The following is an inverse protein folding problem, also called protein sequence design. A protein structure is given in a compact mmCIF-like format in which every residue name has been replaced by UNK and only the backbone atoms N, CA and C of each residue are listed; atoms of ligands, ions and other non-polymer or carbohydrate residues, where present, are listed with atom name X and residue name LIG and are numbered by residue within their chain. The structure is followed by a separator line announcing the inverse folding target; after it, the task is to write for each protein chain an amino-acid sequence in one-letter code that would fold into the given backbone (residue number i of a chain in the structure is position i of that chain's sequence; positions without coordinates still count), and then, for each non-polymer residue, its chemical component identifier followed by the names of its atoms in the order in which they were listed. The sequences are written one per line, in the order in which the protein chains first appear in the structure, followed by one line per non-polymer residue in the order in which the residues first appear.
data_IF_329440267314
#
_entry.id   IF_329440267314
#
_cell.length_a   1.000
_cell.length_b   1.000
_cell.length_c   1.000
_cell.angle_alpha   90.00
_cell.angle_beta   90.00
_cell.angle_gamma   90.00
#
_symmetry.space_group_name_H-M   'P 1'
#
loop_
_entity.id
_entity.type
_entity.pdbx_description
1 polymer ?
#
# COMPACT_ATOMS: atom_id res chain seq x y z
N UNK A 1 6.17 9.59 11.10
CA UNK A 1 5.31 8.55 11.17
C UNK A 1 5.72 7.47 9.86
N UNK A 2 6.15 6.49 10.07
CA UNK A 2 6.23 5.30 9.14
C UNK A 2 5.14 4.47 8.34
N UNK A 3 4.80 4.53 8.01
CA UNK A 3 3.82 3.54 6.48
C UNK A 3 3.96 2.40 5.62
N UNK A 4 3.88 1.69 5.75
CA UNK A 4 4.37 0.37 4.61
C UNK A 4 2.45 -0.03 4.18
N UNK A 5 2.60 -0.31 3.58
CA UNK A 5 1.58 -0.86 2.59
C UNK A 5 2.02 -2.70 1.83
N UNK A 6 1.22 -3.21 1.43
CA UNK A 6 1.92 -4.74 1.57
C UNK A 6 0.45 -5.91 0.68
N UNK A 7 0.69 -6.13 0.01
CA UNK A 7 0.38 -6.50 -1.00
C UNK A 7 0.90 -8.48 -1.70
N UNK A 8 0.59 -8.64 -2.23
CA UNK A 8 1.51 -10.34 -2.52
C UNK A 8 2.37 -10.06 -3.79
N UNK A 9 2.73 -9.40 -4.66
CA UNK A 9 3.87 -8.90 -5.53
C UNK A 9 4.57 -8.13 -5.46
N UNK A 10 3.90 -7.00 -4.80
CA UNK A 10 4.29 -5.45 -5.13
C UNK A 10 4.63 -5.17 -6.61
N UNK A 11 3.41 -5.62 -7.50
CA UNK A 11 3.61 -4.58 -8.37
C UNK A 11 2.01 -4.08 -9.37
N UNK A 12 1.51 -4.04 -8.27
CA UNK A 12 0.06 -3.50 -8.47
C UNK A 12 -0.26 -2.73 -7.59
N UNK A 13 -1.18 -3.67 -5.94
CA UNK A 13 -1.89 -2.82 -5.27
C UNK A 13 -0.97 -2.00 -4.41
N UNK A 14 -0.08 -2.14 -3.70
CA UNK A 14 0.71 -1.84 -2.55
C UNK A 14 1.76 -0.59 -3.55
N UNK A 15 2.13 -0.73 -4.52
CA UNK A 15 2.93 0.38 -5.14
C UNK A 15 1.77 1.41 -5.43
N UNK A 16 0.78 1.19 -6.11
CA UNK A 16 -0.41 2.14 -6.43
C UNK A 16 -1.07 2.81 -4.74
N UNK A 17 -0.95 1.94 -4.13
CA UNK A 17 -1.27 2.80 -2.56
C UNK A 17 -0.01 3.98 -2.17
N UNK A 18 1.27 3.25 -2.33
CA UNK A 18 2.34 4.14 -1.87
C UNK A 18 2.47 5.38 -2.70
N UNK A 19 1.78 5.93 -4.04
CA UNK A 19 2.21 6.61 -5.01
C UNK A 19 0.81 7.44 -4.62
N UNK A 20 -0.57 6.70 -4.12
CA UNK A 20 -1.77 7.73 -4.09
C UNK A 20 -1.37 8.42 -2.93
N UNK A 21 -0.61 7.51 -1.81
CA UNK A 21 -0.78 8.36 -0.47
C UNK A 21 0.34 9.65 -0.25
N UNK A 22 1.73 9.27 -1.34
CA UNK A 22 2.68 10.20 -1.25
C UNK A 22 2.27 11.87 -1.85
N UNK A 23 1.06 11.06 -3.26
CA UNK A 23 0.88 12.79 -4.14
C UNK A 23 0.29 13.51 -2.75
N UNK A 24 -1.17 13.05 -2.36
CA UNK A 24 -1.97 13.40 -1.36
C UNK A 24 -1.18 14.15 -0.19
N UNK A 25 -0.11 13.63 0.29
CA UNK A 25 0.80 14.10 1.30
C UNK A 25 1.11 15.31 0.79
N UNK A 26 1.69 15.38 -0.37
CA UNK A 26 2.32 16.28 -1.03
C UNK A 26 1.56 17.57 -1.27
N UNK A 27 0.10 17.14 -1.56
CA UNK A 27 -0.66 18.49 -1.61
C UNK A 27 -1.37 19.08 -0.33
N UNK A 28 -1.29 18.05 0.49
CA UNK A 28 -1.57 19.40 1.45
C UNK A 28 -0.18 19.82 2.67
N UNK A 29 1.21 19.01 1.75
CA UNK A 29 2.64 19.98 2.53
C UNK A 29 3.07 19.07 3.75
N UNK A 30 2.31 17.48 3.66
CA UNK A 30 2.48 16.91 5.24
C UNK A 30 4.06 15.88 4.69
N UNK A 31 4.21 15.92 3.21
CA UNK A 31 5.26 14.60 3.48
C UNK A 31 6.63 14.48 4.08
N UNK A 32 7.43 15.58 4.48
CA UNK A 32 8.01 15.29 5.75
C UNK A 32 7.91 14.73 6.61
N UNK A 33 6.43 14.87 7.37
CA UNK A 33 6.22 14.16 8.60
C UNK A 33 5.88 12.66 8.31
N UNK A 34 5.97 12.03 6.91
CA UNK A 34 5.34 10.21 7.03
C UNK A 34 6.20 10.32 5.92
N UNK A 35 7.09 8.61 6.45
CA UNK A 35 7.49 8.10 5.53
C UNK A 35 6.89 7.20 4.68
N UNK A 36 6.91 6.77 3.17
CA UNK A 36 5.84 5.98 2.77
C UNK A 36 6.67 4.64 2.11
N UNK A 37 6.42 3.08 1.93
CA UNK A 37 6.83 2.34 1.30
C UNK A 37 5.95 1.23 1.09
N UNK A 38 6.12 0.63 0.03
CA UNK A 38 5.73 -0.34 0.07
C UNK A 38 6.73 -2.20 -0.25
N UNK A 39 5.80 -3.80 -0.06
CA UNK A 39 6.04 -4.59 0.25
C UNK A 39 5.48 -5.62 -0.92
N UNK A 40 6.53 -6.84 -1.04
CA UNK A 40 5.11 -8.20 -1.38
C UNK A 40 5.34 -9.11 -0.16
N UNK A 41 4.83 -9.89 0.02
CA UNK A 41 5.00 -11.25 0.76
C UNK A 41 5.62 -12.00 0.22
N UNK A 42 5.56 -12.35 -1.49
CA UNK A 42 6.22 -12.57 -2.62
C UNK A 42 7.43 -12.17 -2.84
N UNK A 43 8.50 -13.01 -3.69
CA UNK A 43 9.59 -12.77 -3.73
C UNK A 43 9.65 -12.49 -5.32
N UNK A 44 8.66 -12.95 -5.93
CA UNK A 44 8.62 -12.95 -7.79
C UNK A 44 9.01 -11.84 -8.59
N UNK A 45 9.08 -10.74 -8.18
CA UNK A 45 9.30 -9.37 -8.91
C UNK A 45 10.06 -8.55 -8.11
N UNK A 46 11.05 -8.92 -7.01
CA UNK A 46 11.99 -7.93 -6.31
C UNK A 46 12.94 -7.51 -7.57
N UNK A 47 12.88 -6.39 -7.17
CA UNK A 47 13.58 -5.48 -8.40
C UNK A 47 12.91 -5.37 -9.38
N UNK A 48 12.15 -5.20 -9.43
CA UNK A 48 11.16 -5.30 -11.00
C UNK A 48 10.36 -4.00 -10.83
N UNK A 49 9.85 -2.66 -11.62
CA UNK A 49 9.29 -2.15 -11.77
C UNK A 49 7.62 -2.89 -11.50
N UNK A 50 6.71 -1.76 -11.04
CA UNK A 50 5.23 -1.91 -11.32
C UNK A 50 5.06 -2.29 -12.15
N UNK A 51 3.76 -3.38 -12.84
CA UNK A 51 3.08 -3.84 -13.78
C UNK A 51 3.01 -2.51 -14.54
N UNK A 52 2.90 -2.46 -16.13
CA UNK A 52 3.19 -1.73 -16.79
C UNK A 52 1.69 -1.37 -16.97
N UNK A 53 0.09 -2.09 -16.72
CA UNK A 53 -1.28 -1.74 -16.84
C UNK A 53 -1.13 -0.98 -15.67
N UNK A 54 -1.12 -1.36 -14.16
CA UNK A 54 -1.02 -0.19 -13.65
C UNK A 54 -0.48 0.57 -13.55
N UNK A 55 0.88 1.21 -13.85
CA UNK A 55 1.62 2.43 -14.06
C UNK A 55 0.57 3.33 -15.19
N UNK A 56 0.05 2.72 -16.19
CA UNK A 56 -0.56 3.59 -17.19
C UNK A 56 -1.84 4.00 -16.63
N UNK A 57 -2.87 2.98 -15.66
CA UNK A 57 -3.88 3.93 -15.17
C UNK A 57 -3.67 4.54 -13.99
N UNK A 58 -2.48 4.53 -13.40
CA UNK A 58 -2.18 5.68 -12.57
C UNK A 58 -1.56 6.66 -12.93
N UNK A 59 -1.04 6.62 -14.16
CA UNK A 59 -0.07 8.05 -14.70
C UNK A 59 -1.49 9.09 -15.49
N UNK A 60 -2.88 7.97 -15.86
CA UNK A 60 -3.96 9.20 -16.04
C UNK A 60 -4.42 9.81 -15.23
N UNK A 61 -3.98 9.32 -14.08
CA UNK A 61 -4.90 10.29 -13.35
C UNK A 61 -3.66 11.22 -11.87
N UNK A 62 -2.17 11.16 -12.55
CA UNK A 62 -1.26 12.19 -11.96
C UNK A 62 -0.57 11.44 -10.84
N UNK A 63 -0.82 9.92 -11.03
CA UNK A 63 0.48 9.14 -10.24
C UNK A 63 1.16 8.92 -10.73
N UNK A 64 2.86 8.94 -10.52
CA UNK A 64 4.01 8.28 -10.48
C UNK A 64 4.58 7.60 -10.38
N UNK A 65 4.71 5.94 -10.82
CA UNK A 65 4.98 5.11 -10.33
C UNK A 65 6.40 4.47 -11.06
N UNK A 66 7.09 5.08 -11.79
CA UNK A 66 8.13 4.81 -12.47
C UNK A 66 9.34 4.50 -11.54
N UNK A 67 9.64 5.41 -10.66
CA UNK A 67 10.92 5.15 -9.75
C UNK A 67 10.52 3.61 -8.67
N UNK A 68 10.07 3.13 -8.44
CA UNK A 68 9.45 2.31 -8.05
C UNK A 68 9.73 0.79 -8.68
N UNK A 69 10.67 0.04 -7.21
CA UNK A 69 10.37 -1.02 -7.40
C UNK A 69 10.63 -2.43 -6.25
N UNK A 70 9.77 -3.29 -6.51
CA UNK A 70 9.61 -4.35 -6.17
C UNK A 70 10.29 -5.14 -4.92
N UNK A 71 10.19 -4.85 -3.75
CA UNK A 71 11.21 -5.91 -2.55
C UNK A 71 10.27 -6.64 -1.89
N UNK A 72 10.23 -7.74 -1.49
CA UNK A 72 9.73 -8.58 -0.12
C UNK A 72 9.77 -7.89 1.13
N UNK A 73 8.58 -7.89 1.67
CA UNK A 73 8.64 -7.69 3.36
C UNK A 73 9.36 -8.82 3.76
N UNK A 74 10.24 -8.42 5.12
CA UNK A 74 10.80 -8.84 5.99
C UNK A 74 10.81 -8.40 7.53
N UNK A 75 11.33 -9.73 8.77
CA UNK A 75 10.96 -8.91 9.66
C UNK A 75 11.66 -7.68 10.30
N UNK A 76 12.26 -7.35 9.82
CA UNK A 76 12.60 -5.88 10.21
C UNK A 76 11.74 -4.83 9.97
N UNK A 77 11.28 -4.55 9.25
CA UNK A 77 9.59 -4.32 8.84
C UNK A 77 8.87 -3.81 9.95
N UNK A 78 8.98 -4.65 10.92
CA UNK A 78 7.63 -4.66 11.87
C UNK A 78 8.22 -3.47 13.14
N UNK A 79 9.98 -3.59 13.09
CA UNK A 79 10.47 -2.46 14.11
C UNK A 79 10.88 -0.94 13.36
N UNK A 80 10.51 -0.69 12.18
CA UNK A 80 10.75 0.17 10.75
C UNK A 80 9.68 1.35 11.03
N UNK A 81 8.50 0.26 11.12
CA UNK A 81 7.56 0.77 10.40
C UNK A 81 6.09 1.06 11.82
N UNK A 82 5.58 1.93 11.33
CA UNK A 82 4.68 2.00 12.87
C UNK A 82 3.23 1.40 12.35
N UNK A 83 2.90 1.71 11.16
CA UNK A 83 1.42 1.02 10.43
C UNK A 83 1.89 -0.06 9.33
N UNK A 84 1.55 -0.50 9.07
CA UNK A 84 1.31 -1.67 7.97
C UNK A 84 0.22 -2.35 7.75
N UNK A 85 -0.16 -2.17 6.66
CA UNK A 85 -1.40 -1.68 5.54
C UNK A 85 -1.68 -3.22 4.72
N UNK A 86 -2.15 -4.17 5.13
CA UNK A 86 -2.61 -5.42 4.01
C UNK A 86 -3.77 -5.01 2.77
N UNK A 87 -3.31 -5.69 1.91
CA UNK A 87 -4.59 -5.48 0.88
C UNK A 87 -5.68 -6.06 1.05
N UNK A 88 -4.99 -7.47 1.41
CA UNK A 88 -6.40 -8.98 1.49
C UNK A 88 -6.31 -9.37 3.08
N UNK A 89 -7.00 -10.27 2.97
CA UNK A 89 -6.39 -10.99 4.16
C UNK A 89 -5.60 -12.06 4.27
N UNK A 90 -4.92 -12.29 3.05
CA UNK A 90 -4.14 -13.68 2.47
C UNK A 90 -2.78 -12.73 2.96
N UNK A 91 -2.38 -11.26 2.61
CA UNK A 91 -1.49 -10.77 2.95
C UNK A 91 -1.44 -10.53 4.66
N UNK A 92 -2.46 -10.40 5.11
CA UNK A 92 -2.58 -10.26 6.17
C UNK A 92 -2.30 -11.07 7.22
N UNK A 93 -2.64 -12.36 6.96
CA UNK A 93 -2.20 -13.46 7.78
C UNK A 93 -1.05 -14.22 7.37
N UNK A 94 -0.18 -13.87 5.99
CA UNK A 94 1.15 -13.65 5.98
C UNK A 94 2.33 -13.00 6.87
N UNK A 95 1.56 -11.83 7.04
CA UNK A 95 2.27 -10.85 7.86
C UNK A 95 2.00 -10.86 9.58
N UNK A 96 0.87 -11.73 10.04
CA UNK A 96 0.87 -11.92 11.13
C UNK A 96 2.02 -13.20 11.65
N UNK A 97 1.90 -13.82 10.83
CA UNK A 97 2.64 -15.68 10.66
C UNK A 97 4.23 -14.87 10.63
N UNK A 98 4.35 -13.75 10.49
CA UNK A 98 6.41 -13.23 9.95
C UNK A 98 6.12 -12.33 11.34
N UNK A 99 4.97 -11.83 11.64
CA UNK A 99 5.49 -11.00 12.73
C UNK A 99 6.11 -10.88 14.06
N UNK A 100 7.33 -10.55 14.58
CA UNK A 100 7.63 -11.01 15.94
C UNK A 100 7.25 -10.69 17.11
N UNK A 101 7.05 -11.55 17.79
CA UNK A 101 6.59 -10.84 19.55
C UNK A 101 7.36 -9.76 19.68
N UNK A 102 6.14 -8.97 20.61
CA UNK A 102 6.80 -7.41 20.82
C UNK A 102 7.00 -6.39 19.89
N UNK A 103 6.67 -6.52 18.54
CA UNK A 103 6.89 -5.95 17.45
C UNK A 103 5.49 -4.35 17.59
N UNK A 104 5.80 -3.43 17.42
CA UNK A 104 5.14 -1.97 18.07
C UNK A 104 4.49 -1.73 16.87
N UNK A 105 4.72 -2.19 15.52
CA UNK A 105 3.92 -1.98 14.50
C UNK A 105 2.74 -2.12 14.57
N UNK A 106 1.43 -1.23 14.57
CA UNK A 106 0.18 -1.47 14.25
C UNK A 106 0.22 -2.17 13.16
N UNK A 107 -0.57 -3.65 12.82
CA UNK A 107 -1.01 -4.34 11.22
C UNK A 107 -2.16 -4.19 11.54
N UNK A 108 -2.65 -4.23 10.27
CA UNK A 108 -4.52 -4.07 9.88
C UNK A 108 -4.85 -4.28 8.62
N UNK A 109 -5.61 -4.61 8.04
CA UNK A 109 -6.36 -4.41 6.73
C UNK A 109 -6.44 -2.97 6.37
N UNK A 110 -6.43 -2.87 5.22
CA UNK A 110 -6.59 -1.80 4.38
C UNK A 110 -7.79 -0.78 4.46
N UNK A 111 -8.40 -1.50 3.82
CA UNK A 111 -9.93 -0.98 3.39
C UNK A 111 -10.99 -1.31 4.58
N UNK A 112 -10.78 -2.43 5.45
CA UNK A 112 -11.56 -2.30 6.52
C UNK A 112 -11.32 -1.17 8.01
N UNK A 113 -10.10 -1.11 7.70
CA UNK A 113 -9.22 -0.18 9.28
C UNK A 113 -10.12 1.60 8.32
N UNK A 114 -10.72 1.19 7.60
CA UNK A 114 -11.35 2.93 7.01
C UNK A 114 -12.81 3.03 6.91
N UNK A 115 -13.41 1.87 6.76
CA UNK A 115 -15.03 1.43 6.77
C UNK A 115 -15.07 1.50 5.62
N UNK A 116 -14.54 1.12 4.39
CA UNK A 116 -14.90 1.06 3.09
C UNK A 116 -16.17 -0.04 2.68
N UNK A 117 -16.73 0.01 1.67
CA UNK A 117 -17.43 -1.03 1.55
C UNK A 117 -17.33 -2.65 1.05
N UNK A 118 -15.94 -2.04 0.69
CA UNK A 118 -15.26 -4.19 0.42
C UNK A 118 -13.87 -3.48 1.68
N UNK A 119 -14.00 -4.87 2.08
CA UNK A 119 -12.66 -5.31 3.74
C UNK A 119 -11.23 -4.98 2.80
N UNK A 120 -11.15 -6.03 1.48
CA UNK A 120 -10.03 -6.57 0.26
C UNK A 120 -9.83 -5.63 -0.93
N UNK A 121 -8.83 -5.36 -1.19
CA UNK A 121 -8.76 -4.70 -2.63
C UNK A 121 -8.34 -5.75 -3.19
N UNK A 122 -9.08 -6.05 -4.24
CA UNK A 122 -9.44 -6.96 -5.13
C UNK A 122 -7.59 -6.91 -6.37
N UNK A 123 -7.06 -8.12 -6.35
CA UNK A 123 -5.94 -8.12 -7.46
C UNK A 123 -6.14 -7.62 -8.69
N UNK A 124 -5.83 -6.84 -9.33
CA UNK A 124 -6.00 -7.17 -10.75
C UNK A 124 -5.54 -7.42 -11.86
N UNK A 125 -3.78 -8.20 -11.59
CA UNK A 125 -3.76 -9.16 -12.56
C UNK A 125 -3.89 -9.84 -12.90
N UNK A 126 -5.00 -10.57 -13.04
CA UNK A 126 -5.61 -11.14 -13.74
C UNK A 126 -6.68 -10.75 -14.58
N UNK A 127 -7.06 -9.47 -14.02
CA UNK A 127 -8.39 -8.86 -14.57
C UNK A 127 -8.33 -7.66 -15.79
N UNK A 128 -9.04 -7.45 -16.90
CA UNK A 128 -8.59 -6.25 -17.32
C UNK A 128 -8.95 -4.98 -16.82
N UNK A 129 -8.97 -4.12 -17.66
CA UNK A 129 -8.66 -2.27 -16.99
C UNK A 129 -9.66 -1.98 -16.23
N UNK A 130 -10.82 -2.48 -16.26
CA UNK A 130 -11.92 -1.77 -15.14
C UNK A 130 -11.26 -2.54 -13.62
N UNK A 131 -10.37 -3.43 -13.53
CA UNK A 131 -9.61 -3.98 -12.22
C UNK A 131 -8.84 -2.88 -12.00
N UNK A 132 -8.14 -2.25 -12.94
CA UNK A 132 -7.45 -1.10 -12.36
C UNK A 132 -7.81 -0.22 -12.00
N UNK A 133 -8.83 0.29 -12.65
CA UNK A 133 -9.94 1.45 -12.01
C UNK A 133 -10.53 1.01 -10.79
N UNK A 134 -10.55 0.26 -10.74
CA UNK A 134 -11.26 -0.10 -9.42
C UNK A 134 -10.18 -0.27 -8.05
N UNK A 135 -8.98 -0.68 -8.39
CA UNK A 135 -8.15 -0.37 -7.49
C UNK A 135 -7.36 1.23 -7.45
N UNK A 136 -7.88 1.49 -8.04
CA UNK A 136 -7.31 3.32 -8.06
C UNK A 136 -8.26 4.07 -7.00
N UNK A 137 -9.63 3.77 -7.17
CA UNK A 137 -10.50 4.17 -6.73
C UNK A 137 -11.06 3.60 -5.14
N UNK A 138 -10.68 2.57 -5.01
CA UNK A 138 -10.56 1.77 -3.49
C UNK A 138 -9.70 2.30 -2.67
N UNK A 139 -8.09 2.37 -3.47
CA UNK A 139 -6.92 3.34 -2.73
C UNK A 139 -7.05 4.61 -2.75
N UNK A 140 -7.89 5.36 -3.91
CA UNK A 140 -8.30 6.92 -3.10
C UNK A 140 -8.78 7.22 -1.90
N UNK A 141 -10.07 6.42 -1.70
CA UNK A 141 -10.86 6.18 -0.83
C UNK A 141 -9.83 6.16 0.38
N UNK A 142 -9.53 5.32 0.59
CA UNK A 142 -8.91 4.42 2.04
C UNK A 142 -7.99 5.78 2.20
N UNK A 143 -6.79 5.81 1.26
CA UNK A 143 -5.88 6.71 1.50
C UNK A 143 -6.24 8.49 2.48
N UNK A 144 -7.94 8.75 1.86
CA UNK A 144 -8.49 9.74 2.44
C UNK A 144 -8.79 9.69 3.78
N UNK A 145 -8.61 8.47 3.72
CA UNK A 145 -9.43 7.86 5.53
C UNK A 145 -8.16 8.01 6.38
N UNK A 146 -7.10 7.05 5.51
CA UNK A 146 -5.39 7.52 6.22
C UNK A 146 -5.09 8.48 6.76
N UNK A 147 -5.14 9.62 5.42
CA UNK A 147 -4.73 10.94 5.96
C UNK A 147 -5.21 11.34 7.40
N UNK A 148 -6.83 11.23 7.14
CA UNK A 148 -7.41 11.82 8.67
C UNK A 148 -6.88 11.16 9.69
N UNK A 149 -6.50 10.05 9.80
CA UNK A 149 -5.88 9.66 10.51
C UNK A 149 -4.40 10.01 11.02
N UNK A 150 -3.52 10.37 9.99
CA UNK A 150 -2.10 10.30 9.95
C UNK A 150 -2.22 12.19 10.41
N UNK A 151 -3.06 13.18 9.98
CA UNK A 151 -3.32 14.35 10.60
C UNK A 151 -3.43 14.55 12.03
N UNK A 152 -4.27 13.81 12.31
CA UNK A 152 -4.70 13.54 14.08
C UNK A 152 -3.16 13.07 14.91
N UNK A 153 -2.07 12.78 14.50
CA UNK A 153 -0.98 11.90 14.90
C UNK A 153 0.17 12.65 14.29
N UNK A 154 -0.23 13.86 13.65
CA UNK A 154 1.58 14.58 13.94
C UNK A 154 1.22 16.04 14.48
#
# INVERSE_FOLDING_TARGET
MRVLFVCLGNICRSPTAEAVLRYKLRELGLEEGVEVDSAGTGDWHVGKPPDSRTRQAAQLRGYDLSELRGRQVCVSDFSRFDLILAMDNSNLEHLRRLRPGGARAELDLFLRRYDLTLDEVPDPYYGGEQGFEQVLDLLEQACDGLLRELRGRL
#
